data_IF_444410989791
#
_entry.id   IF_444410989791
#
_cell.length_a   1.000
_cell.length_b   1.000
_cell.length_c   1.000
_cell.angle_alpha   90.00
_cell.angle_beta   90.00
_cell.angle_gamma   90.00
#
_symmetry.space_group_name_H-M   'P 1'
#
loop_
_entity.id
_entity.type
_entity.pdbx_description
1 polymer ?
#
# COMPACT_ATOMS: atom_id res chain seq x y z
N UNK A 1 -7.84 5.23 17.29
CA UNK A 1 -7.72 5.36 15.57
C UNK A 1 -6.57 4.38 15.25
N UNK A 2 -5.74 4.36 15.65
CA UNK A 2 -4.38 3.42 14.95
C UNK A 2 -4.58 2.07 15.24
N UNK A 3 -5.28 1.91 16.65
CA UNK A 3 -5.26 0.28 16.92
C UNK A 3 -6.01 -0.30 16.24
N UNK A 4 -7.33 0.41 15.63
CA UNK A 4 -8.40 0.08 14.18
C UNK A 4 -7.77 -0.65 13.32
N UNK A 5 -6.68 0.17 12.77
CA UNK A 5 -6.23 0.46 11.40
C UNK A 5 -5.25 -1.19 11.29
N UNK A 6 -4.52 -1.07 12.61
CA UNK A 6 -3.88 -2.17 13.11
C UNK A 6 -4.46 -3.79 13.50
N UNK A 7 -5.24 -3.66 13.72
CA UNK A 7 -6.42 -4.52 13.53
C UNK A 7 -6.76 -5.32 12.45
N UNK A 8 -7.41 -4.24 11.71
CA UNK A 8 -8.07 -4.58 10.21
C UNK A 8 -6.95 -4.73 9.82
N UNK A 9 -5.58 -4.67 9.81
CA UNK A 9 -4.25 -5.15 8.81
C UNK A 9 -3.72 -6.25 9.47
N UNK A 10 -4.19 -6.74 10.28
CA UNK A 10 -4.02 -8.13 11.35
C UNK A 10 -4.59 -9.13 10.64
N UNK A 11 -6.06 -9.23 10.72
CA UNK A 11 -7.38 -9.68 10.43
C UNK A 11 -6.77 -10.25 8.76
N UNK A 12 -6.57 -8.76 7.74
CA UNK A 12 -6.55 -8.90 6.37
C UNK A 12 -4.91 -9.49 5.98
N UNK A 13 -4.17 -9.63 6.74
CA UNK A 13 -2.85 -9.61 6.27
C UNK A 13 -2.89 -11.39 5.81
N UNK A 14 -3.40 -13.19 6.66
CA UNK A 14 -3.46 -14.06 6.26
C UNK A 14 -4.48 -14.15 4.73
N UNK A 15 -5.25 -13.61 4.72
CA UNK A 15 -6.67 -13.65 3.51
C UNK A 15 -6.18 -13.11 2.44
N UNK A 16 -5.35 -11.46 2.59
CA UNK A 16 -5.20 -11.15 1.12
C UNK A 16 -3.51 -11.94 0.96
N UNK A 17 -2.93 -12.56 1.75
CA UNK A 17 -1.59 -13.53 1.28
C UNK A 17 -2.03 -14.40 0.14
N UNK A 18 -2.73 -15.59 1.01
CA UNK A 18 -3.89 -16.19 0.03
C UNK A 18 -4.37 -16.20 -1.42
N UNK A 19 -5.10 -14.95 -1.09
CA UNK A 19 -6.12 -14.69 -2.51
C UNK A 19 -4.64 -13.93 -3.02
N UNK A 20 -3.37 -13.38 -2.86
CA UNK A 20 -2.47 -13.33 -3.53
C UNK A 20 -1.52 -14.30 -4.30
N UNK A 21 -1.77 -15.69 -3.51
CA UNK A 21 -1.16 -16.81 -3.95
C UNK A 21 -2.04 -17.27 -5.02
N UNK A 22 -3.23 -16.65 -4.81
CA UNK A 22 -4.57 -17.69 -6.08
C UNK A 22 -4.72 -16.69 -7.13
N UNK A 23 -4.66 -15.44 -7.12
CA UNK A 23 -5.16 -14.45 -8.43
C UNK A 23 -3.83 -13.68 -8.68
N UNK A 24 -2.56 -14.07 -8.31
CA UNK A 24 -1.43 -13.47 -8.71
C UNK A 24 -1.27 -12.29 -7.98
N UNK A 25 0.01 -12.23 -7.39
CA UNK A 25 0.29 -11.27 -6.53
C UNK A 25 0.33 -9.22 -7.28
N UNK A 26 0.58 -9.03 -8.03
CA UNK A 26 0.87 -8.15 -8.89
C UNK A 26 -0.82 -7.42 -8.70
N UNK A 27 -2.03 -8.22 -9.22
CA UNK A 27 -3.24 -8.22 -9.03
C UNK A 27 -3.63 -7.80 -7.84
N UNK A 28 -3.23 -8.30 -6.74
CA UNK A 28 -3.61 -7.88 -5.47
C UNK A 28 -3.09 -6.91 -4.89
N UNK A 29 -1.64 -6.46 -5.04
CA UNK A 29 -0.72 -5.12 -5.07
C UNK A 29 -1.91 -4.14 -6.02
N UNK A 30 -2.06 -4.33 -6.93
CA UNK A 30 -2.92 -3.18 -7.37
C UNK A 30 -4.11 -2.53 -6.94
N UNK A 31 -5.04 -3.81 -6.62
CA UNK A 31 -6.29 -3.69 -6.04
C UNK A 31 -6.28 -3.17 -4.92
N UNK A 32 -5.45 -3.66 -3.84
CA UNK A 32 -4.98 -2.31 -2.37
C UNK A 32 -4.51 -1.19 -3.02
N UNK A 33 -3.88 -1.20 -3.52
CA UNK A 33 -3.43 0.27 -3.86
C UNK A 33 -4.59 0.97 -4.38
N UNK A 34 -5.60 0.66 -5.32
CA UNK A 34 -6.95 1.35 -5.82
C UNK A 34 -7.69 1.59 -4.37
N UNK A 35 -7.94 0.84 -3.89
CA UNK A 35 -9.20 0.63 -2.41
C UNK A 35 -7.92 1.61 -1.73
N UNK A 36 -6.98 1.28 -1.35
CA UNK A 36 -6.51 2.32 -0.32
C UNK A 36 -6.31 3.92 -0.83
N UNK A 37 -5.64 4.02 -2.39
CA UNK A 37 -6.29 5.36 -2.34
C UNK A 37 -7.96 5.71 -2.22
N UNK A 38 -9.16 5.50 -2.89
CA UNK A 38 -10.11 5.30 -2.37
C UNK A 38 -10.64 5.82 -1.37
N UNK A 39 -10.46 4.91 -0.11
CA UNK A 39 -10.73 5.20 1.03
C UNK A 39 -10.19 6.36 1.68
N UNK A 40 -8.99 6.69 1.15
CA UNK A 40 -7.91 7.95 2.13
C UNK A 40 -8.73 9.18 1.28
N UNK A 41 -8.95 8.91 -0.15
CA UNK A 41 -9.77 10.32 -0.49
C UNK A 41 -11.19 10.35 0.01
N UNK A 42 -11.73 9.20 0.58
CA UNK A 42 -13.33 9.21 1.27
C UNK A 42 -13.00 10.19 2.71
N UNK A 43 -12.16 9.48 3.43
CA UNK A 43 -11.54 9.89 4.76
C UNK A 43 -11.65 11.91 4.67
N UNK A 44 -10.82 12.12 3.92
CA UNK A 44 -10.42 13.86 3.26
C UNK A 44 -11.95 14.21 3.29
N UNK A 45 -13.31 13.83 2.94
CA UNK A 45 -14.01 14.48 2.58
C UNK A 45 -15.23 14.13 3.94
N UNK A 46 -15.06 13.36 4.68
CA UNK A 46 -15.92 12.38 5.87
C UNK A 46 -15.57 13.24 7.43
N UNK A 47 -16.66 14.00 7.64
CA UNK A 47 -16.23 14.57 9.26
C UNK A 47 -17.01 14.03 10.24
N UNK A 48 -17.68 12.56 10.21
CA UNK A 48 -18.05 11.89 10.83
C UNK A 48 -16.75 11.21 11.16
N UNK A 49 -16.85 10.95 12.51
CA UNK A 49 -15.92 10.08 13.99
C UNK A 49 -16.16 9.05 13.22
N UNK A 50 -17.39 8.01 13.40
CA UNK A 50 -17.94 6.76 12.99
C UNK A 50 -17.28 6.21 11.33
N UNK A 51 -17.95 7.08 10.17
CA UNK A 51 -17.90 7.01 9.19
C UNK A 51 -15.78 6.82 8.91
N UNK A 52 -15.18 7.96 9.54
CA UNK A 52 -13.89 7.91 9.16
C UNK A 52 -13.46 6.73 10.19
N UNK A 53 -13.69 5.96 11.04
CA UNK A 53 -13.05 5.15 11.97
C UNK A 53 -13.49 3.93 11.08
N UNK A 54 -14.37 3.33 10.48
CA UNK A 54 -14.48 2.25 9.17
C UNK A 54 -13.69 2.67 7.87
N UNK A 55 -13.63 3.66 7.92
CA UNK A 55 -13.01 3.99 6.36
C UNK A 55 -11.36 3.64 6.36
N UNK A 56 -11.03 3.63 7.66
CA UNK A 56 -9.92 3.63 8.45
C UNK A 56 -9.46 2.17 8.52
N UNK A 57 -10.85 1.06 9.01
CA UNK A 57 -10.28 -0.42 9.31
C UNK A 57 -10.21 -1.39 8.07
N UNK A 58 -11.25 -0.34 6.87
CA UNK A 58 -10.83 -0.94 5.42
C UNK A 58 -9.69 -0.35 4.53
N UNK A 59 -8.99 0.64 5.08
CA UNK A 59 -7.37 1.29 4.82
C UNK A 59 -6.71 -0.13 5.17
N UNK A 60 -6.98 -0.18 6.70
CA UNK A 60 -5.96 -1.02 6.82
C UNK A 60 -6.11 -2.68 6.49
N UNK A 61 -7.10 -3.06 6.05
CA UNK A 61 -7.40 -4.64 5.60
C UNK A 61 -6.58 -4.53 4.44
N UNK A 62 -6.56 -2.72 3.39
CA UNK A 62 -5.91 -2.69 1.84
C UNK A 62 -4.36 -3.07 1.91
N UNK A 63 -4.31 -2.37 2.58
CA UNK A 63 -3.04 -2.38 3.06
C UNK A 63 -2.38 -3.62 3.56
N UNK A 64 -2.84 -4.18 4.41
CA UNK A 64 -2.25 -5.80 5.35
C UNK A 64 -1.99 -6.53 3.84
N UNK A 65 -2.07 -7.10 2.76
CA UNK A 65 -1.26 -7.43 1.65
C UNK A 65 -0.33 -7.23 0.87
N UNK A 66 0.21 -5.82 1.37
CA UNK A 66 0.82 -4.86 0.47
C UNK A 66 2.31 -5.31 0.73
N UNK A 67 2.88 -5.89 1.91
CA UNK A 67 4.23 -6.13 2.67
C UNK A 67 4.33 -7.48 2.04
N UNK A 68 4.00 -8.25 2.29
CA UNK A 68 4.15 -9.89 2.00
C UNK A 68 3.82 -10.49 0.11
N UNK A 69 3.46 -9.54 -0.83
CA UNK A 69 3.25 -9.07 -1.46
C UNK A 69 4.15 -8.78 -2.59
N UNK A 70 4.90 -7.51 -1.95
CA UNK A 70 6.03 -7.11 -2.26
C UNK A 70 7.55 -7.97 -2.29
N UNK A 71 7.97 -8.36 -1.35
CA UNK A 71 8.29 -9.34 -0.58
C UNK A 71 8.49 -10.34 -1.50
N UNK A 72 7.24 -10.80 -2.07
CA UNK A 72 7.49 -12.18 -2.48
C UNK A 72 7.45 -11.73 -3.97
N UNK A 73 7.14 -10.90 -4.30
CA UNK A 73 7.53 -10.30 -5.73
C UNK A 73 9.15 -9.95 -6.08
N UNK A 74 9.89 -9.72 -5.31
CA UNK A 74 11.16 -9.07 -5.26
C UNK A 74 11.54 -10.63 -5.29
N UNK A 75 11.27 -11.78 -4.42
CA UNK A 75 12.04 -13.05 -4.52
C UNK A 75 11.87 -13.86 -5.93
N UNK A 76 10.78 -13.62 -6.39
CA UNK A 76 10.53 -13.98 -7.76
C UNK A 76 11.34 -14.00 -9.03
N UNK A 77 11.75 -12.03 -9.44
CA UNK A 77 11.94 -11.72 -10.08
C UNK A 77 13.74 -11.11 -9.97
N UNK A 78 13.72 -11.73 -8.89
CA UNK A 78 15.76 -11.58 -8.35
C UNK A 78 16.17 -13.10 -8.78
N UNK A 79 17.43 -13.00 -8.74
CA UNK A 79 18.65 -13.85 -8.69
C UNK A 79 18.64 -14.09 -6.61
N UNK A 80 18.84 -15.34 -6.43
CA UNK A 80 19.16 -15.53 -4.87
C UNK A 80 20.28 -14.55 -4.36
N UNK A 81 21.35 -14.27 -5.18
CA UNK A 81 22.32 -13.45 -5.08
C UNK A 81 21.95 -11.71 -4.72
N UNK A 82 20.86 -11.27 -5.54
CA UNK A 82 20.68 -9.68 -5.68
C UNK A 82 19.25 -9.67 -4.28
N UNK A 83 18.94 -10.76 -3.93
CA UNK A 83 17.51 -10.54 -3.66
C UNK A 83 17.94 -9.65 -1.98
N UNK A 84 18.46 -10.11 -1.25
CA UNK A 84 18.55 -9.26 -0.13
C UNK A 84 19.43 -7.73 -0.22
N UNK A 85 19.82 -7.59 -1.32
CA UNK A 85 20.49 -6.07 -1.50
C UNK A 85 18.91 -5.30 -1.82
N UNK A 86 17.44 -5.97 -2.78
CA UNK A 86 16.46 -5.63 -3.35
C UNK A 86 15.87 -5.09 -1.82
N UNK A 87 15.29 -6.41 -0.72
CA UNK A 87 15.15 -6.28 0.14
C UNK A 87 15.40 -5.17 0.96
N UNK A 88 16.85 -4.84 1.40
CA UNK A 88 17.67 -3.91 1.99
C UNK A 88 16.86 -2.77 1.41
N UNK A 89 16.55 -2.45 0.22
CA UNK A 89 16.13 -1.02 -0.30
C UNK A 89 14.67 -0.71 0.23
N UNK A 90 13.63 -1.80 0.33
CA UNK A 90 12.33 -1.60 0.36
C UNK A 90 12.36 -1.75 1.59
N UNK A 91 13.06 -1.87 2.74
CA UNK A 91 13.09 -2.12 3.94
C UNK A 91 13.71 -0.49 4.02
N UNK A 92 14.31 0.06 3.63
CA UNK A 92 15.11 1.59 3.70
C UNK A 92 13.82 2.27 2.98
N UNK A 93 13.01 2.30 2.28
CA UNK A 93 12.24 3.05 1.99
C UNK A 93 11.07 2.98 2.63
N UNK A 94 10.73 1.92 3.46
CA UNK A 94 9.57 1.78 4.09
C UNK A 94 9.81 2.81 5.31
N UNK A 95 11.67 2.49 6.05
CA UNK A 95 12.02 3.10 7.16
C UNK A 95 11.95 4.67 6.55
N UNK A 96 11.84 5.05 5.91
CA UNK A 96 11.90 6.88 5.10
C UNK A 96 10.47 7.34 4.78
N UNK A 97 9.93 6.35 4.52
CA UNK A 97 8.10 6.16 4.62
C UNK A 97 7.74 6.67 6.13
N UNK A 98 7.91 5.84 7.10
CA UNK A 98 7.57 5.83 8.41
C UNK A 98 8.27 6.86 9.04
N UNK A 99 9.10 8.05 8.76
CA UNK A 99 9.77 9.15 9.66
C UNK A 99 9.27 10.23 8.74
N UNK A 100 9.33 10.11 7.33
CA UNK A 100 8.77 11.64 6.63
C UNK A 100 7.31 11.96 6.40
N UNK A 101 6.65 10.98 6.60
CA UNK A 101 5.65 10.69 6.42
C UNK A 101 4.56 11.24 7.58
N UNK A 102 5.22 11.03 8.70
CA UNK A 102 4.71 11.84 10.25
C UNK A 102 5.15 13.39 10.40
N UNK A 103 6.09 13.44 9.79
CA UNK A 103 6.95 14.75 9.89
C UNK A 103 5.95 15.91 8.62
N UNK A 104 6.14 15.32 7.69
CA UNK A 104 5.48 15.96 6.22
C UNK A 104 3.78 15.78 7.12
N UNK A 105 2.97 15.02 7.24
CA UNK A 105 1.78 15.17 7.73
C UNK A 105 1.60 16.18 9.18
N UNK A 106 2.56 16.25 10.16
CA UNK A 106 2.52 17.34 10.91
C UNK A 106 2.45 18.59 10.66
N UNK A 107 3.85 19.03 9.38
CA UNK A 107 3.50 19.96 9.16
C UNK A 107 2.39 20.93 8.13
N UNK A 108 1.88 19.92 7.59
CA UNK A 108 0.74 20.28 6.51
C UNK A 108 -0.41 20.16 7.51
N UNK A 109 -0.39 19.50 8.50
CA UNK A 109 -1.90 19.53 9.69
C UNK A 109 -1.57 20.88 10.34
N UNK A 110 -0.44 21.53 10.85
CA UNK A 110 -0.42 22.91 11.44
C UNK A 110 -0.51 23.83 10.24
N UNK A 111 -0.50 23.83 9.39
CA UNK A 111 -0.66 25.08 8.08
C UNK A 111 -1.83 24.99 7.53
N UNK A 112 -2.64 23.92 7.31
CA UNK A 112 -3.41 23.60 6.12
C UNK A 112 -4.77 22.81 6.96
N UNK A 113 -4.47 22.13 7.83
CA UNK A 113 -5.86 21.58 9.02
C UNK A 113 -5.61 20.12 8.14
N UNK A 114 -5.75 19.24 8.95
CA UNK A 114 -6.24 17.60 8.94
C UNK A 114 -6.77 17.00 8.05
N UNK A 115 -7.17 17.44 7.20
CA UNK A 115 -7.90 17.41 5.41
C UNK A 115 -6.90 17.45 4.55
N UNK A 116 -6.28 18.50 4.57
CA UNK A 116 -4.78 18.66 3.57
C UNK A 116 -3.84 17.49 3.86
N UNK A 117 -3.68 16.76 4.78
CA UNK A 117 -2.95 15.63 5.27
C UNK A 117 -3.17 14.60 4.46
N UNK A 118 -4.98 14.26 4.62
CA UNK A 118 -5.48 13.10 3.85
C UNK A 118 -4.97 13.19 2.24
N UNK A 119 -5.38 14.48 1.71
CA UNK A 119 -5.19 15.01 0.26
C UNK A 119 -4.15 14.81 -0.07
N UNK A 120 -2.51 15.10 0.53
CA UNK A 120 -1.76 14.82 0.11
C UNK A 120 -1.18 13.63 0.50
N UNK A 121 -1.68 12.85 1.49
CA UNK A 121 -1.47 11.62 1.31
C UNK A 121 -2.26 10.73 0.18
N UNK A 122 -3.42 10.68 0.11
CA UNK A 122 -3.91 10.43 -1.23
C UNK A 122 -2.95 10.34 -2.57
N UNK A 123 -3.02 11.42 -2.60
CA UNK A 123 -2.08 11.91 -3.81
C UNK A 123 -0.76 11.03 -4.30
N UNK A 124 0.31 10.97 -3.03
CA UNK A 124 1.20 10.25 -2.84
C UNK A 124 1.13 8.70 -3.13
N UNK A 125 -0.06 8.13 -2.55
CA UNK A 125 -0.40 6.93 -2.91
C UNK A 125 -1.11 6.73 -4.18
N UNK A 126 -1.77 7.45 -4.89
CA UNK A 126 -1.85 7.37 -6.51
C UNK A 126 -0.67 7.58 -7.54
N UNK A 127 0.14 8.28 -6.99
CA UNK A 127 1.70 8.23 -8.22
C UNK A 127 2.02 6.70 -7.59
N UNK A 128 1.99 5.77 -6.29
CA UNK A 128 2.53 4.33 -6.10
C UNK A 128 1.32 3.91 -6.84
N UNK A 129 0.39 3.92 -7.20
CA UNK A 129 -0.68 3.21 -7.88
C UNK A 129 -0.07 3.33 -9.41
N UNK A 130 0.14 4.52 -9.70
CA UNK A 130 0.62 4.36 -11.06
C UNK A 130 2.19 4.08 -11.77
N UNK A 131 2.95 4.19 -10.55
CA UNK A 131 4.06 3.30 -10.72
C UNK A 131 3.84 2.09 -10.68
N UNK A 132 3.32 1.64 -9.79
CA UNK A 132 3.37 -0.01 -9.86
C UNK A 132 2.07 -0.53 -11.50
N UNK A 133 1.25 0.60 -11.60
CA UNK A 133 0.53 -0.12 -12.72
C UNK A 133 1.35 -0.02 -14.17
N UNK A 134 2.29 1.17 -13.82
CA UNK A 134 2.93 0.87 -15.13
C UNK A 134 4.46 0.38 -15.07
N UNK A 135 4.80 -0.54 -13.71
CA UNK A 135 5.66 -1.64 -13.74
C UNK A 135 4.97 -3.00 -14.62
N UNK A 136 3.65 -3.24 -13.95
CA UNK A 136 2.90 -4.42 -13.94
C UNK A 136 2.30 -4.26 -15.85
N UNK A 137 2.75 -3.02 -16.15
CA UNK A 137 2.13 -3.14 -17.92
C UNK A 137 3.55 -3.63 -18.20
N UNK A 138 4.58 -2.29 -17.81
CA UNK A 138 6.31 -3.46 -18.03
C UNK A 138 6.65 -4.62 -18.40
N UNK A 139 6.47 -5.53 -17.28
CA UNK A 139 6.40 -7.03 -17.29
C UNK A 139 5.01 -7.59 -17.51
N UNK A 140 4.44 -6.96 -18.35
CA UNK A 140 3.09 -7.98 -18.36
C UNK A 140 3.80 -8.66 -19.81
N UNK A 141 4.52 -8.78 -20.42
CA UNK A 141 5.06 -9.18 -21.58
C UNK A 141 6.09 -10.64 -21.09
N UNK A 142 6.65 -10.70 -19.74
CA UNK A 142 7.54 -11.48 -19.52
C UNK A 142 6.60 -12.29 -18.20
N UNK A 143 5.51 -11.51 -17.89
CA UNK A 143 4.81 -12.54 -17.03
C UNK A 143 3.70 -13.35 -18.44
N UNK A 144 2.96 -12.90 -18.98
CA UNK A 144 2.52 -13.96 -20.47
C UNK A 144 3.12 -15.05 -20.49
N UNK A 145 4.72 -14.97 -21.04
CA UNK A 145 5.36 -16.26 -21.16
C UNK A 145 5.26 -17.54 -20.51
N UNK A 146 4.85 -17.41 -18.98
CA UNK A 146 4.93 -18.30 -17.76
C UNK A 146 3.30 -19.08 -17.51
N UNK A 147 2.38 -18.60 -17.93
CA UNK A 147 1.28 -18.87 -17.67
C UNK A 147 0.67 -19.76 -18.78
N UNK A 148 1.30 -20.01 -19.82
CA UNK A 148 1.11 -20.80 -21.10
C UNK A 148 2.21 -22.26 -21.24
#
# INVERSE_FOLDING_TARGET
>A
MFSITAFGTILSSPNLGKLADRMGHMQVLTLSLVAATLFLAAQAVVDDLIAFAILRFLTGIALGGITPTVVATIRRLLPDTSVGLVLGYNVSAQYIGQVAGPVLAGWLGGIAGTHSVFIATAIITAVGLITATAIRRHFRHHLAAWEA
#
